data_IF_224001039587
#
_entry.id   IF_224001039587
#
_cell.length_a   1.000
_cell.length_b   1.000
_cell.length_c   1.000
_cell.angle_alpha   90.00
_cell.angle_beta   90.00
_cell.angle_gamma   90.00
#
_symmetry.space_group_name_H-M   'P 1'
#
loop_
_entity.id
_entity.type
_entity.pdbx_description
1 polymer ?
#
# COMPACT_ATOMS: atom_id res chain seq x y z
N UNK A 1 32.44 15.35 17.62
CA UNK A 1 32.06 15.40 16.49
C UNK A 1 32.70 15.83 15.43
N UNK A 2 33.32 15.19 14.63
CA UNK A 2 33.95 15.94 13.27
C UNK A 2 32.78 16.82 12.62
N UNK A 3 32.28 17.91 11.82
CA UNK A 3 31.62 18.66 11.01
C UNK A 3 32.38 18.56 10.05
N UNK A 4 33.35 17.35 9.20
CA UNK A 4 34.49 17.07 8.18
C UNK A 4 33.33 17.06 7.08
N UNK A 5 33.12 17.88 6.27
CA UNK A 5 32.30 16.89 4.87
C UNK A 5 33.38 16.48 4.01
N UNK A 6 33.56 15.05 3.63
CA UNK A 6 33.93 14.41 1.96
C UNK A 6 32.89 14.29 1.23
N UNK A 7 34.10 14.55 -0.21
CA UNK A 7 33.41 14.01 -1.55
C UNK A 7 33.59 12.48 -1.79
N UNK A 8 33.00 11.77 -2.32
CA UNK A 8 33.15 10.38 -2.61
C UNK A 8 32.88 10.23 -3.83
N UNK A 9 33.82 9.65 -5.07
CA UNK A 9 33.81 9.68 -6.47
C UNK A 9 32.92 8.37 -6.26
N UNK A 10 32.00 8.71 -7.06
CA UNK A 10 30.88 6.73 -7.25
C UNK A 10 29.59 7.33 -8.42
N UNK A 11 29.75 6.40 -8.95
CA UNK A 11 28.25 6.11 -10.47
C UNK A 11 27.10 6.54 -10.00
N UNK A 12 26.69 6.03 -8.86
CA UNK A 12 25.44 6.39 -7.97
C UNK A 12 25.07 6.08 -6.42
N UNK A 13 24.49 6.67 -6.19
CA UNK A 13 23.63 6.43 -4.69
C UNK A 13 22.10 6.28 -4.66
N UNK A 14 22.26 4.84 -4.01
CA UNK A 14 20.37 4.16 -3.71
C UNK A 14 20.56 4.25 -2.15
N UNK A 15 19.38 5.51 -1.87
CA UNK A 15 19.04 5.60 -0.51
C UNK A 15 17.81 4.41 0.13
N UNK A 16 18.17 3.61 1.17
CA UNK A 16 17.27 2.43 1.43
C UNK A 16 17.29 2.60 2.71
N UNK A 17 16.64 3.73 3.12
CA UNK A 17 16.24 3.96 4.46
C UNK A 17 14.84 3.93 4.84
N UNK A 18 14.35 2.78 4.40
CA UNK A 18 12.68 3.09 4.40
C UNK A 18 11.94 3.97 4.34
N UNK A 19 9.78 3.53 4.11
CA UNK A 19 9.08 4.70 3.65
C UNK A 19 7.74 4.26 4.76
N UNK A 20 7.21 5.50 5.22
CA UNK A 20 6.29 5.10 5.85
C UNK A 20 5.08 5.16 4.64
N UNK A 21 3.90 4.40 5.15
CA UNK A 21 2.75 4.63 4.17
C UNK A 21 1.92 5.63 4.57
N UNK A 22 1.53 5.92 3.43
CA UNK A 22 0.71 7.17 3.45
C UNK A 22 -0.77 7.08 3.79
N UNK A 23 -1.21 6.89 5.21
CA UNK A 23 -2.30 6.49 5.72
C UNK A 23 -3.45 7.12 6.27
N UNK A 24 -3.08 8.33 6.30
CA UNK A 24 -3.87 9.56 6.72
C UNK A 24 -5.36 9.69 6.82
N UNK A 25 -5.56 9.30 5.74
CA UNK A 25 -6.97 9.14 5.26
C UNK A 25 -7.82 7.68 5.65
N UNK A 26 -6.74 6.58 5.75
CA UNK A 26 -7.40 5.43 6.82
C UNK A 26 -7.62 5.46 8.17
N UNK A 27 -6.51 6.35 8.39
CA UNK A 27 -6.82 6.66 10.25
C UNK A 27 -7.74 7.44 10.61
N UNK A 28 -8.04 8.48 9.76
CA UNK A 28 -9.08 8.72 9.54
C UNK A 28 -10.59 8.26 9.84
N UNK A 29 -10.71 7.54 8.68
CA UNK A 29 -11.77 6.24 8.44
C UNK A 29 -11.80 5.33 9.38
N UNK A 30 -10.91 5.12 10.37
CA UNK A 30 -10.90 4.33 11.35
C UNK A 30 -10.65 3.14 11.20
N UNK A 31 -9.54 2.83 9.66
CA UNK A 31 -9.58 1.42 9.05
C UNK A 31 -8.57 0.98 10.19
N UNK A 32 -8.44 -0.30 10.60
CA UNK A 32 -7.40 -1.28 11.13
C UNK A 32 -5.96 -0.97 10.37
N UNK A 33 -4.89 -0.82 10.59
CA UNK A 33 -3.26 -0.33 10.12
C UNK A 33 -2.80 -1.79 11.12
N UNK A 34 -1.73 -2.29 10.55
CA UNK A 34 -0.55 -2.89 11.18
C UNK A 34 0.02 -2.12 12.34
N UNK A 35 1.24 -2.89 12.71
CA UNK A 35 2.46 -2.14 13.31
C UNK A 35 3.04 -1.14 12.46
N UNK A 36 3.55 -1.42 11.63
CA UNK A 36 4.49 -0.45 10.58
C UNK A 36 3.20 0.55 9.69
N UNK A 37 1.60 0.77 10.03
CA UNK A 37 1.03 1.54 9.54
C UNK A 37 0.22 1.40 8.19
N UNK A 38 0.53 -0.16 7.73
CA UNK A 38 -0.09 -0.31 6.85
C UNK A 38 -1.55 -0.91 6.81
N UNK A 39 -2.47 -0.34 5.55
CA UNK A 39 -3.78 -1.32 5.59
C UNK A 39 -4.17 -2.39 5.56
N UNK A 40 -4.53 -3.15 6.63
CA UNK A 40 -4.72 -4.64 6.99
C UNK A 40 -6.14 -4.85 6.03
N UNK A 41 -5.73 -5.75 4.77
CA UNK A 41 -6.79 -6.02 3.74
C UNK A 41 -6.68 -7.48 4.14
N UNK A 42 -7.77 -8.37 3.43
CA UNK A 42 -8.30 -9.39 2.96
C UNK A 42 -7.42 -9.65 1.47
N UNK A 43 -7.95 -11.16 1.23
CA UNK A 43 -7.73 -11.77 0.07
C UNK A 43 -8.41 -10.71 -1.27
N UNK A 44 -9.50 -10.34 -0.64
CA UNK A 44 -10.48 -9.23 -1.69
C UNK A 44 -10.21 -8.18 -1.77
N UNK A 45 -8.87 -7.73 -0.96
CA UNK A 45 -8.57 -6.31 -0.90
C UNK A 45 -9.30 -5.59 0.08
N UNK A 46 -10.28 -5.99 0.78
CA UNK A 46 -11.51 -5.52 1.62
C UNK A 46 -10.64 -5.05 2.83
N UNK A 47 -10.93 -3.98 3.05
CA UNK A 47 -10.68 -3.37 4.92
C UNK A 47 -11.48 -3.50 5.95
N UNK A 48 -11.42 -2.92 7.07
CA UNK A 48 -12.01 -3.11 8.47
C UNK A 48 -13.02 -2.34 8.13
N UNK A 49 -13.13 -1.74 7.42
CA UNK A 49 -14.32 -0.64 6.98
C UNK A 49 -14.91 -1.06 5.76
N UNK A 50 -16.37 -1.77 5.93
CA UNK A 50 -17.44 -2.13 5.08
C UNK A 50 -17.34 -1.11 3.71
N UNK A 51 -17.29 -1.34 2.65
CA UNK A 51 -17.24 -0.16 1.55
C UNK A 51 -15.91 0.55 1.20
N UNK A 52 -14.89 0.15 1.91
CA UNK A 52 -13.58 0.84 1.89
C UNK A 52 -12.85 -0.99 1.30
N UNK A 53 -11.92 -0.38 0.27
CA UNK A 53 -11.17 -1.27 -0.23
C UNK A 53 -9.37 -0.55 -0.52
N UNK A 54 -8.00 -1.49 -0.21
CA UNK A 54 -7.02 -0.80 -0.38
C UNK A 54 -6.35 -1.60 -0.98
N UNK A 55 -5.43 -1.19 -1.85
CA UNK A 55 -4.25 -1.95 -2.51
C UNK A 55 -2.99 -1.22 -3.04
N UNK A 56 -1.95 -1.87 -3.70
CA UNK A 56 -0.99 -1.27 -3.75
C UNK A 56 0.09 -1.38 -2.32
N UNK A 57 0.96 -0.70 -2.75
CA UNK A 57 2.08 -0.40 -1.15
C UNK A 57 1.49 -0.05 -0.34
N UNK A 58 0.07 1.21 -0.16
CA UNK A 58 -0.15 1.39 0.89
C UNK A 58 -0.56 -0.31 2.37
N UNK A 59 -0.96 -1.73 1.46
CA UNK A 59 -1.00 -2.96 2.48
C UNK A 59 -0.13 -3.75 2.50
N UNK A 60 1.19 -3.19 2.16
CA UNK A 60 2.36 -3.45 2.61
C UNK A 60 3.11 -4.59 1.42
N UNK A 61 3.71 -5.57 1.83
CA UNK A 61 4.48 -6.28 0.82
C UNK A 61 4.90 -6.36 -0.17
N UNK A 62 5.46 -6.48 -0.91
CA UNK A 62 6.46 -6.69 -1.85
C UNK A 62 6.10 -5.71 -2.70
N UNK A 63 7.08 -4.63 -3.36
CA UNK A 63 6.76 -2.83 -3.48
C UNK A 63 6.74 -3.02 -5.37
N UNK A 64 6.21 -3.88 -5.88
CA UNK A 64 6.46 -4.21 -7.18
C UNK A 64 5.19 -3.47 -8.35
N UNK A 65 5.49 -2.62 -9.52
CA UNK A 65 3.82 -2.31 -10.02
C UNK A 65 3.50 -2.96 -10.33
N UNK A 66 4.16 -4.33 -11.09
CA UNK A 66 2.74 -5.54 -11.52
C UNK A 66 1.94 -5.92 -9.77
N UNK A 67 2.47 -6.27 -8.90
CA UNK A 67 1.96 -6.79 -7.63
C UNK A 67 0.79 -5.41 -7.12
N UNK A 68 1.17 -4.22 -7.50
CA UNK A 68 0.41 -2.84 -7.07
C UNK A 68 -0.97 -3.04 -8.27
N UNK A 69 -0.56 -3.26 -9.39
CA UNK A 69 -1.65 -3.45 -9.99
C UNK A 69 -2.48 -4.81 -10.31
N UNK A 70 -2.18 -5.74 -9.89
CA UNK A 70 -2.97 -7.57 -9.34
C UNK A 70 -3.91 -6.59 -8.02
N UNK A 71 -3.30 -6.19 -7.15
CA UNK A 71 -3.91 -5.68 -5.93
C UNK A 71 -4.83 -4.89 -6.63
N UNK A 72 -4.64 -3.57 -7.12
CA UNK A 72 -5.50 -2.73 -7.48
C UNK A 72 -7.22 -3.60 -8.61
N UNK A 73 -6.63 -4.70 -9.27
CA UNK A 73 -7.68 -5.74 -9.93
C UNK A 73 -8.74 -6.18 -9.14
N UNK A 74 -8.19 -7.01 -8.20
CA UNK A 74 -8.86 -7.32 -7.09
C UNK A 74 -9.35 -6.55 -6.30
N UNK A 75 -8.81 -5.60 -5.75
CA UNK A 75 -10.39 -4.17 -5.23
C UNK A 75 -11.24 -3.94 -6.06
N UNK A 76 -11.09 -3.33 -7.43
CA UNK A 76 -11.84 -3.18 -7.81
C UNK A 76 -13.42 -4.08 -8.40
N UNK A 77 -12.60 -5.31 -8.85
CA UNK A 77 -13.84 -6.63 -8.78
C UNK A 77 -14.50 -6.67 -7.65
N UNK A 78 -13.79 -6.99 -6.24
CA UNK A 78 -14.66 -7.08 -5.16
C UNK A 78 -15.61 -6.37 -4.53
N UNK A 79 -14.79 -4.69 -4.93
CA UNK A 79 -15.70 -3.51 -4.60
C UNK A 79 -17.23 -3.61 -5.78
N UNK A 80 -17.14 -4.26 -7.32
CA UNK A 80 -17.79 -4.33 -7.86
C UNK A 80 -19.08 -5.43 -7.43
N UNK A 81 -18.86 -6.56 -6.90
CA UNK A 81 -19.24 -7.67 -6.33
C UNK A 81 -20.18 -7.08 -5.53
N UNK A 82 -19.40 -6.41 -4.48
CA UNK A 82 -20.72 -5.73 -3.48
C UNK A 82 -21.60 -5.22 -3.56
N UNK A 83 -21.22 -4.27 -5.01
CA UNK A 83 -22.34 -3.31 -5.35
C UNK A 83 -23.70 -3.96 -6.14
N UNK A 84 -23.22 -5.43 -6.33
CA UNK A 84 -24.65 -6.09 -6.69
C UNK A 84 -24.29 -6.40 -8.11
N UNK A 85 -22.88 -6.33 -9.33
CA UNK A 85 -22.93 -6.39 -10.08
C UNK A 85 -22.38 -7.68 -9.98
N UNK A 86 -22.83 -8.84 -10.35
CA UNK A 86 -22.70 -10.05 -11.33
C UNK A 86 -21.54 -9.68 -12.36
N UNK A 87 -20.76 -10.34 -11.80
CA UNK A 87 -19.83 -10.38 -13.81
C UNK A 87 -20.00 -11.67 -14.56
N UNK A 88 -20.13 -11.37 -15.97
CA UNK A 88 -20.29 -13.07 -16.42
C UNK A 88 -19.38 -13.63 -16.63
N UNK A 89 -18.84 -14.21 -15.22
CA UNK A 89 -17.98 -15.17 -15.47
C UNK A 89 -18.41 -16.09 -14.23
#
# INVERSE_FOLDING_TARGET
ETSERKKLAVGGVFASVGVLPQNEIAQSLGLKLDENGYIVVDAGQRTSVAGVYAAGDVTGGVRQVVIACAKGAVAALSSTEALGKKYPY
#
